data_IF_514642805427
#
_entry.id   IF_514642805427
#
_cell.length_a   1.000
_cell.length_b   1.000
_cell.length_c   1.000
_cell.angle_alpha   90.00
_cell.angle_beta   90.00
_cell.angle_gamma   90.00
#
_symmetry.space_group_name_H-M   'P 1'
#
loop_
_entity.id
_entity.type
_entity.pdbx_description
1 polymer ?
#
# COMPACT_ATOMS: atom_id res chain seq x y z
N UNK A 1 -56.38 18.93 2.81
CA UNK A 1 -55.51 18.12 1.97
C UNK A 1 -54.01 18.06 2.34
N UNK A 2 -53.98 19.63 2.58
CA UNK A 2 -52.35 20.12 2.60
C UNK A 2 -51.52 19.20 3.50
N UNK A 3 -51.80 19.15 5.09
CA UNK A 3 -51.19 18.42 5.78
C UNK A 3 -50.38 16.73 5.65
N UNK A 4 -51.38 16.56 4.77
CA UNK A 4 -50.74 15.06 4.20
C UNK A 4 -50.19 15.02 3.06
N UNK A 5 -50.06 15.92 2.18
CA UNK A 5 -48.54 16.55 1.10
C UNK A 5 -47.81 16.28 1.91
N UNK A 6 -47.90 17.18 2.76
CA UNK A 6 -46.21 17.91 3.62
C UNK A 6 -45.94 16.95 4.42
N UNK A 7 -46.78 15.74 4.63
CA UNK A 7 -46.27 14.58 5.81
C UNK A 7 -45.77 13.47 4.47
N UNK A 8 -46.03 13.18 3.63
CA UNK A 8 -45.45 11.99 2.51
C UNK A 8 -43.93 13.12 1.92
N UNK A 9 -44.36 14.17 1.88
CA UNK A 9 -42.80 15.10 1.40
C UNK A 9 -41.79 14.99 2.32
N UNK A 10 -42.15 15.13 3.83
CA UNK A 10 -41.09 14.60 4.83
C UNK A 10 -40.77 13.52 4.47
N UNK A 11 -41.28 12.42 4.49
CA UNK A 11 -41.13 11.23 4.38
C UNK A 11 -40.22 10.42 3.02
N UNK A 12 -40.49 11.23 1.74
CA UNK A 12 -39.75 11.13 0.61
C UNK A 12 -38.14 11.58 0.82
N UNK A 13 -38.30 13.29 1.77
CA UNK A 13 -37.04 13.77 1.94
C UNK A 13 -36.04 12.58 3.10
N UNK A 14 -36.70 12.30 3.89
CA UNK A 14 -36.09 11.44 4.54
C UNK A 14 -35.93 9.68 3.74
N UNK A 15 -36.34 9.46 3.18
CA UNK A 15 -35.99 8.56 1.93
C UNK A 15 -34.47 8.69 1.61
N UNK A 16 -34.71 9.94 0.66
CA UNK A 16 -33.72 10.12 0.00
C UNK A 16 -31.98 10.80 1.30
N UNK A 17 -32.09 10.94 1.95
CA UNK A 17 -31.54 11.25 2.98
C UNK A 17 -30.50 9.65 3.30
N UNK A 18 -31.70 8.70 3.72
CA UNK A 18 -31.29 7.57 4.07
C UNK A 18 -30.18 6.46 2.77
N UNK A 19 -30.80 6.61 1.73
CA UNK A 19 -30.21 6.35 0.40
C UNK A 19 -28.97 7.30 0.30
N UNK A 20 -28.86 8.45 0.71
CA UNK A 20 -27.57 8.94 0.45
C UNK A 20 -26.24 8.88 1.55
N UNK A 21 -26.77 8.81 2.20
CA UNK A 21 -25.88 8.49 3.31
C UNK A 21 -25.55 6.40 3.17
N UNK A 22 -26.70 5.62 2.92
CA UNK A 22 -25.81 4.06 2.63
C UNK A 22 -25.13 4.45 1.45
N UNK A 23 -25.61 5.18 0.64
CA UNK A 23 -24.16 4.87 -0.89
C UNK A 23 -22.88 6.00 -0.14
N UNK A 24 -23.22 7.09 0.38
CA UNK A 24 -21.82 7.36 1.34
C UNK A 24 -20.94 6.41 2.07
N UNK A 25 -21.79 5.72 2.67
CA UNK A 25 -20.85 4.48 3.64
C UNK A 25 -20.20 3.40 2.74
N UNK A 26 -20.42 3.42 1.15
CA UNK A 26 -20.35 2.29 0.35
C UNK A 26 -19.16 3.05 -0.27
N UNK A 27 -18.65 4.11 -1.17
CA UNK A 27 -18.02 4.98 -1.72
C UNK A 27 -16.79 5.68 -1.01
N UNK A 28 -17.18 5.87 0.28
CA UNK A 28 -16.32 6.67 1.06
C UNK A 28 -14.76 5.51 1.73
N UNK A 29 -15.36 4.54 2.03
CA UNK A 29 -14.13 3.43 1.95
C UNK A 29 -13.48 3.03 1.03
N UNK A 30 -14.30 2.92 -0.49
CA UNK A 30 -13.46 2.82 -1.97
C UNK A 30 -12.72 4.09 -1.89
N UNK A 31 -13.28 5.35 -2.33
CA UNK A 31 -11.94 6.15 -2.66
C UNK A 31 -11.10 6.70 -1.31
N UNK A 32 -11.16 5.85 -0.25
CA UNK A 32 -9.90 5.94 0.70
C UNK A 32 -8.81 5.00 0.36
N UNK A 33 -9.69 3.83 -0.36
CA UNK A 33 -8.78 2.75 -0.24
C UNK A 33 -7.79 3.28 -1.90
N UNK A 34 -8.19 3.68 -2.98
CA UNK A 34 -7.97 3.97 -4.31
C UNK A 34 -6.46 4.99 -4.14
N UNK A 35 -7.20 6.49 -3.66
CA UNK A 35 -5.95 7.06 -2.55
C UNK A 35 -5.00 6.69 -1.92
N UNK A 36 -5.08 5.77 -1.11
CA UNK A 36 -4.22 4.54 -0.14
C UNK A 36 -3.44 4.21 -1.45
N UNK A 37 -3.47 3.26 -2.29
CA UNK A 37 -3.01 2.88 -3.44
C UNK A 37 -2.00 3.80 -4.69
N UNK A 38 -2.83 5.00 -4.63
CA UNK A 38 -2.15 6.04 -5.34
C UNK A 38 -1.21 6.67 -5.09
N UNK A 39 -0.89 6.59 -3.42
CA UNK A 39 0.10 7.23 -2.42
C UNK A 39 1.75 6.69 -2.79
N UNK A 40 2.28 7.71 -2.57
CA UNK A 40 3.94 7.12 -2.80
C UNK A 40 3.98 6.26 -1.80
N UNK A 41 4.11 5.98 -0.61
CA UNK A 41 4.32 5.51 -0.05
C UNK A 41 3.74 3.78 0.42
N UNK A 42 2.63 3.63 -0.30
CA UNK A 42 2.21 2.67 -0.94
C UNK A 42 2.80 2.43 -2.06
N UNK A 43 3.50 3.05 -3.32
CA UNK A 43 3.77 2.34 -4.40
C UNK A 43 5.70 1.72 -4.32
N UNK A 44 5.79 2.76 -2.92
CA UNK A 44 7.41 2.54 -2.37
C UNK A 44 7.13 1.06 -1.56
N UNK A 45 6.63 0.62 -0.94
CA UNK A 45 6.21 -0.64 -0.12
C UNK A 45 5.54 -1.32 -1.16
N UNK A 46 5.47 -1.45 -2.49
CA UNK A 46 5.69 -2.16 -3.16
C UNK A 46 7.14 -2.56 -3.94
N UNK A 47 7.38 -1.47 -4.28
CA UNK A 47 8.96 -1.83 -4.62
C UNK A 47 9.52 -2.45 -3.86
N UNK A 48 9.53 -2.25 -2.39
CA UNK A 48 10.53 -3.01 -1.29
C UNK A 48 10.07 -4.49 -0.47
N UNK A 49 8.35 -4.71 -1.02
CA UNK A 49 8.02 -6.24 -1.27
C UNK A 49 8.70 -7.10 -2.63
N UNK A 50 8.44 -6.47 -3.81
CA UNK A 50 9.36 -7.12 -4.43
C UNK A 50 10.79 -7.24 -4.76
N UNK A 51 11.20 -6.51 -4.43
CA UNK A 51 12.76 -6.83 -3.49
C UNK A 51 12.92 -8.53 -2.61
N UNK A 52 12.24 -8.03 -1.77
CA UNK A 52 12.66 -8.94 -0.73
C UNK A 52 11.97 -10.27 -1.27
N UNK A 53 10.50 -10.51 -2.21
CA UNK A 53 10.53 -12.03 -2.64
C UNK A 53 11.25 -12.03 -3.88
N UNK A 54 12.08 -11.94 -4.48
CA UNK A 54 13.00 -11.66 -4.99
C UNK A 54 13.96 -12.36 -4.86
N UNK A 55 14.72 -12.04 -3.76
CA UNK A 55 16.02 -12.30 -3.06
C UNK A 55 15.61 -13.35 -2.54
N UNK A 56 14.51 -14.11 -1.50
CA UNK A 56 14.28 -14.60 -1.03
C UNK A 56 13.65 -15.98 -2.05
N UNK A 57 13.32 -16.23 -3.49
CA UNK A 57 12.81 -16.55 -4.35
C UNK A 57 14.40 -17.41 -4.78
N UNK A 58 15.02 -16.66 -5.29
CA UNK A 58 16.48 -16.29 -5.91
C UNK A 58 17.13 -17.15 -4.76
N UNK A 59 17.65 -17.06 -3.18
CA UNK A 59 18.43 -17.55 -2.70
C UNK A 59 17.59 -19.28 -2.93
N UNK A 60 16.58 -19.62 -2.36
CA UNK A 60 15.96 -20.80 -2.51
C UNK A 60 16.07 -21.76 -4.12
N UNK A 61 16.63 -20.76 -5.25
CA UNK A 61 16.59 -21.16 -6.16
C UNK A 61 18.02 -21.66 -6.28
N UNK A 62 18.70 -20.99 -5.61
CA UNK A 62 20.72 -21.13 -6.07
C UNK A 62 20.59 -22.20 -5.09
N UNK A 63 20.27 -22.03 -3.90
CA UNK A 63 20.20 -23.62 -2.66
C UNK A 63 20.23 -24.63 -3.35
N UNK A 64 19.06 -24.90 -4.58
CA UNK A 64 18.71 -26.00 -4.90
C UNK A 64 19.93 -26.25 -6.08
N UNK A 65 20.19 -25.03 -6.66
CA UNK A 65 21.08 -25.23 -7.93
C UNK A 65 22.12 -26.01 -7.65
N UNK A 66 22.74 -25.22 -6.95
CA UNK A 66 24.09 -25.95 -5.73
C UNK A 66 24.01 -27.31 -5.05
N UNK A 67 22.81 -28.11 -4.79
CA UNK A 67 22.64 -29.31 -4.44
C UNK A 67 22.24 -30.42 -5.46
N UNK A 68 21.92 -29.83 -7.17
CA UNK A 68 21.96 -30.63 -7.74
C UNK A 68 23.37 -30.65 -8.54
N UNK A 69 24.11 -29.21 -8.31
CA UNK A 69 25.27 -29.11 -9.03
C UNK A 69 26.43 -28.59 -8.73
N UNK A 70 27.34 -29.66 -7.61
CA UNK A 70 27.81 -28.34 -6.68
C UNK A 70 28.91 -28.44 -7.30
N UNK A 71 29.78 -28.53 -8.80
CA UNK A 71 30.80 -28.35 -8.83
C UNK A 71 30.76 -27.14 -10.29
N UNK A 72 29.12 -26.46 -10.19
CA UNK A 72 28.84 -25.28 -10.87
C UNK A 72 28.75 -24.00 -10.03
N UNK A 73 29.80 -23.12 -10.78
CA UNK A 73 29.20 -21.48 -10.04
C UNK A 73 28.13 -20.68 -10.51
N UNK A 74 27.57 -20.56 -9.86
CA UNK A 74 26.49 -19.65 -10.30
C UNK A 74 26.65 -18.00 -10.16
N UNK A 75 26.16 -17.01 -10.64
CA UNK A 75 26.58 -16.02 -10.92
C UNK A 75 25.70 -15.39 -9.36
N UNK A 76 26.72 -14.43 -9.43
CA UNK A 76 26.39 -13.45 -8.11
C UNK A 76 25.05 -12.41 -7.60
N UNK A 77 23.99 -12.60 -6.85
CA UNK A 77 23.02 -12.50 -7.18
C UNK A 77 23.17 -10.46 -7.06
N UNK A 78 22.78 -9.91 -7.92
CA UNK A 78 22.95 -8.37 -8.34
C UNK A 78 22.13 -7.70 -6.99
N UNK A 79 21.28 -8.21 -6.14
CA UNK A 79 21.15 -7.42 -5.20
C UNK A 79 21.88 -8.24 -3.55
N UNK A 80 22.89 -8.56 -3.97
CA UNK A 80 24.31 -8.50 -2.40
C UNK A 80 24.30 -7.34 -2.58
N UNK A 81 24.46 -7.05 -1.43
CA UNK A 81 25.14 -6.24 -0.99
C UNK A 81 26.68 -6.49 -0.69
N UNK A 82 27.78 -5.87 -1.81
CA UNK A 82 28.96 -5.71 -1.86
C UNK A 82 29.22 -5.62 -0.52
N UNK A 83 30.87 -5.86 -0.03
CA UNK A 83 30.90 -5.03 1.09
C UNK A 83 32.21 -3.77 0.69
N UNK A 84 31.70 -3.57 -1.07
CA UNK A 84 32.39 -2.39 -1.78
C UNK A 84 31.13 -1.03 -1.59
N UNK A 85 30.14 -1.78 -1.49
CA UNK A 85 28.70 -1.16 -1.75
C UNK A 85 28.06 -0.46 -0.13
N UNK A 86 28.90 -0.90 0.98
CA UNK A 86 28.96 -0.14 2.77
C UNK A 86 29.64 0.81 2.20
N UNK A 87 30.86 1.24 1.20
CA UNK A 87 31.48 2.31 1.34
C UNK A 87 30.48 3.79 0.78
N UNK A 88 29.14 3.18 0.19
CA UNK A 88 28.39 4.06 -0.54
C UNK A 88 27.54 4.61 1.00
N UNK A 89 27.53 5.79 1.47
CA UNK A 89 27.03 5.91 3.08
C UNK A 89 25.06 5.84 2.62
N UNK A 90 24.73 4.86 2.94
CA UNK A 90 23.10 4.14 2.51
C UNK A 90 22.81 5.59 4.22
N UNK A 91 21.42 6.23 4.04
CA UNK A 91 20.95 7.11 5.42
C UNK A 91 20.29 5.98 5.27
N UNK A 92 20.35 5.44 7.43
CA UNK A 92 20.05 4.37 7.71
C UNK A 92 18.98 4.80 8.53
N UNK A 93 18.19 6.47 8.80
CA UNK A 93 17.49 6.68 9.45
C UNK A 93 17.03 7.96 9.05
N UNK A 94 15.65 7.82 8.24
CA UNK A 94 15.07 9.06 7.55
C UNK A 94 13.93 9.22 8.72
N UNK A 95 14.12 10.46 9.55
CA UNK A 95 13.49 10.68 10.44
C UNK A 95 11.89 11.52 9.90
N UNK A 96 11.15 10.93 9.75
CA UNK A 96 9.50 11.09 9.88
C UNK A 96 9.20 12.32 10.64
N UNK A 97 8.96 13.46 10.14
CA UNK A 97 8.19 14.73 10.74
C UNK A 97 7.03 14.41 11.65
N UNK A 98 7.01 13.83 12.98
CA UNK A 98 5.58 13.33 13.39
C UNK A 98 5.27 14.56 13.99
N UNK A 99 5.48 16.29 13.35
CA UNK A 99 5.05 17.28 14.15
C UNK A 99 3.55 17.64 13.87
N UNK A 100 2.85 17.38 14.79
CA UNK A 100 1.32 17.76 14.50
C UNK A 100 1.33 18.77 13.26
N UNK A 101 0.10 18.76 12.78
CA UNK A 101 -0.18 19.92 11.55
C UNK A 101 -0.68 21.40 12.52
N UNK A 102 -0.63 22.40 11.84
CA UNK A 102 -0.89 23.39 12.66
C UNK A 102 -2.65 23.54 12.86
N UNK A 103 -2.89 24.25 14.15
CA UNK A 103 -4.28 24.74 14.54
C UNK A 103 -4.71 25.70 13.48
N UNK A 104 -6.16 25.56 12.92
CA UNK A 104 -6.40 26.70 11.99
C UNK A 104 -6.90 28.31 13.03
#
# INVERSE_FOLDING_TARGET
MEARVRARKMDDELLQSVKALENARTELPSQAVDHYKESTDFKEGLKRMGRVTYEYGYRVALARFHSLHPDSEAEEDPFTIRPKDDSVPMERQQAFDNSAPPEP
#
